data_IF_136994016988
#
_entry.id   IF_136994016988
#
_cell.length_a   1.000
_cell.length_b   1.000
_cell.length_c   1.000
_cell.angle_alpha   90.00
_cell.angle_beta   90.00
_cell.angle_gamma   90.00
#
_symmetry.space_group_name_H-M   'P 1'
#
loop_
_entity.id
_entity.type
_entity.pdbx_description
1 polymer ?
#
# COMPACT_ATOMS: atom_id res chain seq x y z
N UNK A 1 11.12 -37.57 7.64
CA UNK A 1 9.81 -37.13 7.53
C UNK A 1 9.98 -35.12 8.52
N UNK A 2 10.63 -35.16 8.92
CA UNK A 2 10.91 -34.16 9.86
C UNK A 2 11.66 -32.50 8.78
N UNK A 3 12.60 -33.03 7.93
CA UNK A 3 13.29 -32.02 7.83
C UNK A 3 12.02 -31.28 7.00
N UNK A 4 11.40 -31.91 6.22
CA UNK A 4 10.25 -31.51 4.79
C UNK A 4 9.26 -31.03 5.37
N UNK A 5 8.69 -31.31 7.09
CA UNK A 5 7.86 -30.47 8.12
C UNK A 5 8.42 -29.17 8.15
N UNK A 6 9.62 -29.01 8.35
CA UNK A 6 10.06 -27.56 8.74
C UNK A 6 10.75 -26.70 7.27
N UNK A 7 10.48 -27.22 6.55
CA UNK A 7 10.86 -26.72 4.69
C UNK A 7 9.09 -25.96 4.98
N UNK A 8 8.15 -26.68 4.77
CA UNK A 8 6.60 -26.60 4.35
C UNK A 8 6.41 -25.31 5.40
N UNK A 9 6.94 -25.50 7.06
CA UNK A 9 6.41 -24.22 7.92
C UNK A 9 7.15 -23.34 7.02
N UNK A 10 8.23 -23.28 7.04
CA UNK A 10 8.84 -21.97 6.21
C UNK A 10 8.50 -21.29 5.30
N UNK A 11 8.66 -22.12 4.23
CA UNK A 11 7.68 -21.77 3.46
C UNK A 11 6.45 -20.88 3.41
N UNK A 12 5.64 -20.88 4.38
CA UNK A 12 4.10 -21.11 4.64
C UNK A 12 4.48 -19.73 5.17
N UNK A 13 5.26 -19.54 6.19
CA UNK A 13 5.95 -17.64 6.53
C UNK A 13 5.96 -16.72 5.82
N UNK A 14 6.94 -17.55 4.82
CA UNK A 14 7.33 -16.44 4.28
C UNK A 14 6.55 -15.82 2.83
N UNK A 15 5.64 -17.05 2.93
CA UNK A 15 4.60 -16.38 1.63
C UNK A 15 3.72 -15.19 2.59
N UNK A 16 3.26 -15.56 3.40
CA UNK A 16 2.67 -14.60 4.51
C UNK A 16 3.33 -12.84 5.02
N UNK A 17 4.69 -12.92 4.94
CA UNK A 17 5.29 -11.87 5.19
C UNK A 17 5.33 -10.50 3.82
N UNK A 18 5.69 -11.78 2.89
CA UNK A 18 5.89 -10.64 1.25
C UNK A 18 4.60 -10.13 0.66
N UNK A 19 3.10 -10.09 1.72
CA UNK A 19 1.92 -9.83 1.17
C UNK A 19 1.10 -8.59 1.80
N UNK A 20 2.16 -7.99 2.59
CA UNK A 20 1.97 -6.96 3.63
C UNK A 20 1.11 -5.38 2.60
N UNK A 21 -0.86 -5.61 2.13
CA UNK A 21 -0.92 -4.52 2.10
C UNK A 21 -1.54 -3.89 3.31
N UNK A 22 -0.95 -2.50 3.49
CA UNK A 22 -1.37 -1.96 4.35
C UNK A 22 -2.85 -0.49 4.08
N UNK A 23 -4.12 -0.13 4.80
CA UNK A 23 -4.83 0.54 4.43
C UNK A 23 -4.40 1.85 5.22
N UNK A 24 -3.84 3.26 4.59
CA UNK A 24 -3.46 4.29 5.07
C UNK A 24 -4.99 4.93 5.85
N UNK A 25 -4.33 5.35 6.83
CA UNK A 25 -5.90 6.37 7.43
C UNK A 25 -6.47 7.08 6.35
N UNK A 26 -7.53 7.32 7.15
CA UNK A 26 -9.00 8.03 5.60
C UNK A 26 -8.50 9.39 5.97
N UNK A 27 -7.73 10.04 5.76
CA UNK A 27 -7.51 11.54 5.69
C UNK A 27 -7.72 11.58 4.48
N UNK A 28 -9.18 11.90 4.57
CA UNK A 28 -10.00 12.48 3.20
C UNK A 28 -9.37 14.19 3.25
N UNK A 29 -8.70 14.66 3.22
CA UNK A 29 -8.62 16.16 3.14
C UNK A 29 -9.52 16.53 2.00
N UNK A 30 -10.48 17.07 2.55
CA UNK A 30 -11.25 18.11 2.24
C UNK A 30 -10.39 19.08 2.00
N UNK A 31 -10.21 19.11 0.37
CA UNK A 31 -9.77 20.84 -0.04
C UNK A 31 -10.90 21.74 0.20
N UNK A 32 -10.33 22.70 0.88
CA UNK A 32 -11.61 23.51 1.13
C UNK A 32 -12.09 24.25 -0.67
N UNK A 33 -10.88 24.25 -1.15
CA UNK A 33 -11.22 24.88 -2.72
C UNK A 33 -11.65 23.63 -3.71
N UNK A 34 -11.95 22.63 -2.99
CA UNK A 34 -12.41 21.64 -4.33
C UNK A 34 -13.14 20.35 -3.47
N UNK A 35 -14.39 20.20 -3.94
CA UNK A 35 -14.70 19.00 -2.78
C UNK A 35 -14.31 17.81 -3.27
N UNK A 36 -13.60 17.34 -4.39
CA UNK A 36 -13.44 16.30 -4.84
C UNK A 36 -12.61 15.53 -3.15
N UNK A 37 -13.12 14.04 -3.41
CA UNK A 37 -12.25 13.46 -2.48
C UNK A 37 -11.40 13.05 -2.50
N UNK A 38 -9.62 13.39 -2.04
CA UNK A 38 -8.41 13.26 -2.58
C UNK A 38 -8.19 12.31 -1.34
N UNK A 39 -6.86 11.45 -1.97
CA UNK A 39 -6.32 10.96 -1.17
C UNK A 39 -5.39 11.88 -0.20
N UNK A 40 -4.83 11.64 0.87
CA UNK A 40 -3.01 12.12 1.11
C UNK A 40 -2.52 10.36 1.41
N UNK A 41 -1.23 10.89 0.32
CA UNK A 41 -0.25 9.89 0.98
C UNK A 41 0.82 10.48 1.90
N UNK A 42 0.65 9.46 3.21
CA UNK A 42 1.21 10.91 4.24
C UNK A 42 2.82 10.23 4.13
N UNK A 43 3.51 9.19 3.13
CA UNK A 43 4.96 8.75 3.05
C UNK A 43 5.66 10.02 2.51
N UNK A 44 5.09 10.46 1.02
CA UNK A 44 5.57 11.81 0.46
C UNK A 44 5.06 12.77 0.56
N UNK A 45 3.69 13.17 1.27
CA UNK A 45 3.02 14.11 1.50
C UNK A 45 2.15 15.11 0.17
N UNK A 46 1.58 13.86 -0.25
CA UNK A 46 1.22 14.41 -1.42
C UNK A 46 -0.34 13.64 -1.56
N UNK A 47 -0.99 14.75 -2.32
CA UNK A 47 -2.44 14.15 -2.19
C UNK A 47 -2.87 14.08 -3.86
N UNK A 48 -3.38 12.70 -4.08
CA UNK A 48 -3.71 11.81 -5.47
C UNK A 48 -5.24 11.86 -5.38
N UNK A 49 -5.85 12.14 -6.76
CA UNK A 49 -7.36 12.06 -7.19
C UNK A 49 -7.96 10.60 -6.37
N UNK A 50 -9.39 10.60 -6.68
CA UNK A 50 -9.69 9.44 -6.87
C UNK A 50 -9.55 8.73 -7.55
N UNK A 51 -9.31 7.10 -7.74
CA UNK A 51 -8.75 6.31 -8.91
C UNK A 51 -7.25 6.45 -9.22
N UNK A 52 -6.76 7.44 -9.01
CA UNK A 52 -5.18 7.38 -8.98
C UNK A 52 -3.99 6.62 -8.60
N UNK A 53 -3.19 6.30 -9.38
CA UNK A 53 -2.38 4.69 -8.85
C UNK A 53 -1.28 5.80 -8.89
N UNK A 54 -0.15 5.01 -7.98
CA UNK A 54 1.19 5.70 -8.06
C UNK A 54 2.17 4.76 -7.08
N UNK A 55 3.42 4.77 -6.87
CA UNK A 55 4.62 4.34 -6.59
C UNK A 55 5.20 6.00 -5.71
N UNK A 56 5.00 5.41 -4.27
CA UNK A 56 5.66 6.33 -3.28
C UNK A 56 7.76 6.21 -3.19
N UNK A 57 7.75 7.03 -2.14
CA UNK A 57 9.51 6.97 -2.03
C UNK A 57 9.86 5.69 -1.19
N UNK A 58 8.68 5.64 -0.94
CA UNK A 58 8.76 3.49 0.03
C UNK A 58 9.10 2.68 -1.47
N UNK A 59 8.84 2.70 -2.18
CA UNK A 59 8.24 1.76 -3.25
C UNK A 59 7.27 0.84 -3.32
N UNK A 60 6.15 1.27 -2.17
CA UNK A 60 4.67 0.72 -2.41
C UNK A 60 3.97 1.49 -3.04
N UNK A 61 3.58 0.41 -3.99
CA UNK A 61 2.40 0.73 -4.76
C UNK A 61 0.92 1.01 -4.14
N UNK A 62 0.39 2.14 -4.44
CA UNK A 62 -0.73 2.62 -3.82
C UNK A 62 -1.86 3.54 -4.87
N UNK A 63 -2.82 2.99 -4.67
CA UNK A 63 -4.03 3.68 -5.04
C UNK A 63 -5.14 4.70 -4.73
N UNK A 64 -5.44 5.39 -4.65
CA UNK A 64 -7.18 6.39 -3.95
C UNK A 64 -7.67 5.73 -4.50
N UNK A 65 -8.56 5.10 -3.26
CA UNK A 65 -9.79 4.23 -3.51
C UNK A 65 -10.99 5.10 -2.86
N UNK A 66 -12.26 4.92 -2.79
CA UNK A 66 -13.53 5.47 -1.98
C UNK A 66 -13.78 5.24 -0.23
N UNK A 67 -12.18 4.37 0.13
CA UNK A 67 -11.85 3.83 1.05
C UNK A 67 -10.45 4.26 1.88
N UNK A 68 -10.40 5.13 0.99
CA UNK A 68 -8.74 6.05 1.40
C UNK A 68 -7.23 5.63 0.45
N UNK A 69 -6.24 5.11 1.17
CA UNK A 69 -5.16 4.96 0.38
C UNK A 69 -5.14 3.42 0.86
N UNK A 70 -4.64 3.09 -0.49
CA UNK A 70 -4.67 1.30 0.06
C UNK A 70 -2.94 1.61 -0.84
N UNK A 71 -1.57 0.98 0.21
CA UNK A 71 -0.64 0.76 -0.79
C UNK A 71 -0.08 -0.78 -0.06
N UNK A 72 0.50 -1.50 -1.11
CA UNK A 72 1.23 -2.66 -0.89
C UNK A 72 2.21 -2.67 -1.29
N UNK A 73 3.49 -3.31 -0.63
CA UNK A 73 4.82 -3.60 -0.88
C UNK A 73 4.91 -3.90 -2.75
N UNK A 74 5.86 -2.98 -3.41
CA UNK A 74 5.68 -3.01 -4.73
C UNK A 74 7.49 -4.55 -4.86
N UNK A 75 7.08 -5.27 -5.89
CA UNK A 75 8.80 -6.29 -6.14
C UNK A 75 9.02 -4.83 -7.47
N UNK A 76 8.91 -4.27 -7.98
CA UNK A 76 9.57 -3.30 -8.46
C UNK A 76 10.22 -2.28 -7.53
N UNK A 77 11.71 -2.25 -7.65
CA UNK A 77 12.61 -0.72 -6.86
C UNK A 77 12.19 -0.23 -7.55
N UNK A 78 12.45 1.05 -6.69
CA UNK A 78 11.84 2.87 -6.49
C UNK A 78 13.18 2.89 -7.99
N UNK A 79 12.72 3.05 -9.37
CA UNK A 79 13.76 2.97 -10.57
C UNK A 79 14.40 4.79 -10.82
#
# INVERSE_FOLDING_TARGET
MERLIGLMLLSTFLALAHGQCYRGNFDIAMNSEDPRRMCLDTVDNKAYKLGDTWLNSQCQRCSCTPMGVRCCESHNPCA
#
